data_IF_769091360942
#
_entry.id   IF_769091360942
#
_cell.length_a   1.000
_cell.length_b   1.000
_cell.length_c   1.000
_cell.angle_alpha   90.00
_cell.angle_beta   90.00
_cell.angle_gamma   90.00
#
_symmetry.space_group_name_H-M   'P 1'
#
loop_
_entity.id
_entity.type
_entity.pdbx_description
1 polymer ?
#
# COMPACT_ATOMS: atom_id res chain seq x y z
N UNK A 1 1.94 15.89 -12.49
CA UNK A 1 2.93 14.75 -13.15
C UNK A 1 2.92 13.86 -11.66
N UNK A 2 2.56 12.84 -12.21
CA UNK A 2 2.80 11.09 -11.29
C UNK A 2 3.20 10.75 -11.81
N UNK A 3 4.50 9.64 -10.86
CA UNK A 3 5.30 8.28 -11.05
C UNK A 3 5.12 7.48 -10.28
N UNK A 4 5.39 6.18 -10.86
CA UNK A 4 5.24 5.12 -9.87
C UNK A 4 6.64 4.36 -9.96
N UNK A 5 6.79 4.05 -8.45
CA UNK A 5 7.98 3.04 -7.95
C UNK A 5 7.45 2.37 -7.08
N UNK A 6 8.13 0.77 -7.15
CA UNK A 6 8.17 -0.19 -6.61
C UNK A 6 9.44 -0.65 -6.19
N UNK A 7 9.96 -0.34 -5.04
CA UNK A 7 11.31 -0.31 -4.93
C UNK A 7 12.19 -2.14 -4.78
N UNK A 8 10.85 -2.95 -4.43
CA UNK A 8 11.12 -4.11 -3.93
C UNK A 8 10.21 -4.76 -4.18
N UNK A 9 10.60 -5.73 -4.96
CA UNK A 9 9.85 -7.02 -5.83
C UNK A 9 9.15 -8.47 -4.89
N UNK A 10 7.69 -8.20 -4.47
CA UNK A 10 7.64 -9.89 -3.75
C UNK A 10 7.49 -11.07 -4.07
N UNK A 11 7.00 -10.61 -5.25
CA UNK A 11 7.39 -12.43 -6.24
C UNK A 11 8.37 -12.60 -6.76
N UNK A 12 8.86 -13.51 -5.80
CA UNK A 12 10.24 -14.31 -6.25
C UNK A 12 9.73 -15.04 -7.89
N UNK A 13 9.56 -14.45 -8.93
CA UNK A 13 9.34 -15.10 -10.03
C UNK A 13 11.01 -15.28 -10.14
N UNK A 14 10.92 -15.89 -11.54
CA UNK A 14 12.15 -16.18 -12.74
C UNK A 14 12.64 -14.82 -12.87
N UNK A 15 13.73 -14.75 -12.85
CA UNK A 15 14.57 -13.35 -13.44
C UNK A 15 14.26 -12.98 -14.47
N UNK A 16 13.52 -13.71 -15.21
CA UNK A 16 12.72 -13.24 -16.81
C UNK A 16 11.27 -12.33 -16.54
N UNK A 17 10.93 -12.44 -15.87
CA UNK A 17 9.36 -12.64 -15.55
C UNK A 17 9.38 -10.98 -14.80
N UNK A 18 8.43 -9.89 -15.66
CA UNK A 18 8.37 -8.75 -14.63
C UNK A 18 7.30 -8.56 -13.97
N UNK A 19 7.85 -7.81 -12.86
CA UNK A 19 6.12 -7.73 -11.61
C UNK A 19 5.24 -7.37 -12.19
N UNK A 20 4.36 -7.80 -11.84
CA UNK A 20 2.49 -8.03 -11.89
C UNK A 20 2.23 -6.86 -11.58
N UNK A 21 2.44 -5.75 -10.99
CA UNK A 21 2.02 -4.43 -10.49
C UNK A 21 3.21 -3.16 -11.96
N UNK A 22 4.32 -3.64 -12.29
CA UNK A 22 4.91 -3.33 -13.25
C UNK A 22 4.42 -3.52 -14.21
N UNK A 23 4.60 -4.58 -15.29
CA UNK A 23 3.44 -4.70 -16.03
C UNK A 23 2.50 -4.18 -16.46
N UNK A 24 1.38 -4.60 -15.27
CA UNK A 24 0.06 -3.53 -15.50
C UNK A 24 0.53 -2.11 -15.76
N UNK A 25 1.35 -1.74 -15.16
CA UNK A 25 1.94 -0.20 -14.81
C UNK A 25 1.95 0.37 -16.64
N UNK A 26 3.10 -0.53 -17.05
CA UNK A 26 3.61 -0.21 -18.52
C UNK A 26 2.41 -0.62 -19.53
N UNK A 27 2.08 -1.42 -19.38
CA UNK A 27 0.75 -1.51 -20.46
C UNK A 27 -0.15 -0.45 -20.28
N UNK A 28 -0.87 0.28 -19.30
CA UNK A 28 -1.93 0.47 -19.28
C UNK A 28 -1.54 2.23 -19.26
N UNK A 29 -0.16 2.58 -18.70
CA UNK A 29 -0.38 3.97 -18.08
C UNK A 29 1.03 4.35 -19.24
N UNK A 30 1.82 3.46 -19.98
CA UNK A 30 2.70 3.16 -20.47
C UNK A 30 3.80 3.94 -20.05
N UNK A 31 3.75 3.75 -18.86
CA UNK A 31 5.03 3.78 -17.82
C UNK A 31 6.13 2.87 -17.68
N UNK A 32 7.36 3.33 -17.50
CA UNK A 32 8.68 2.14 -17.72
C UNK A 32 9.32 2.60 -15.91
N UNK A 33 8.45 1.93 -14.87
CA UNK A 33 9.29 2.22 -13.42
C UNK A 33 11.15 1.03 -14.12
N UNK A 34 11.25 1.42 -12.79
CA UNK A 34 12.75 0.88 -12.62
C UNK A 34 12.37 -0.57 -12.48
N UNK A 35 13.46 -1.50 -12.99
CA UNK A 35 13.64 -3.18 -12.15
C UNK A 35 13.66 -3.25 -10.22
N UNK A 36 12.59 -4.00 -9.78
CA UNK A 36 12.87 -3.59 -8.27
C UNK A 36 13.82 -5.04 -7.86
N UNK A 37 14.31 -4.33 -6.56
CA UNK A 37 15.32 -5.52 -5.49
C UNK A 37 14.09 -6.53 -5.58
N UNK A 38 14.97 -7.81 -5.20
CA UNK A 38 14.24 -8.81 -5.29
C UNK A 38 13.99 -8.84 -3.71
N UNK A 39 12.65 -9.63 -3.16
CA UNK A 39 12.66 -9.91 -1.91
C UNK A 39 13.70 -10.89 -1.19
N UNK A 40 13.60 -11.56 -1.83
CA UNK A 40 15.02 -12.38 -1.50
C UNK A 40 16.19 -12.13 -1.41
N UNK A 41 16.82 -10.81 -2.30
CA UNK A 41 17.94 -10.07 -1.79
C UNK A 41 18.15 -9.01 -0.80
N UNK A 42 16.48 -8.52 -0.65
CA UNK A 42 16.15 -7.37 0.19
C UNK A 42 16.06 -8.17 1.68
N UNK A 43 15.65 -9.72 2.01
CA UNK A 43 15.50 -10.27 3.10
C UNK A 43 17.30 -11.00 3.79
N UNK A 44 17.99 -10.74 2.40
CA UNK A 44 19.78 -11.00 2.89
C UNK A 44 20.39 -10.14 3.39
N UNK A 45 20.33 -8.61 2.49
CA UNK A 45 20.89 -7.39 3.14
C UNK A 45 19.97 -7.63 4.46
N UNK A 46 18.82 -7.63 4.72
CA UNK A 46 18.62 -7.07 6.12
C UNK A 46 19.25 -7.69 6.99
N UNK A 47 19.19 -9.54 6.56
CA UNK A 47 19.65 -10.56 7.82
C UNK A 47 21.08 -10.23 7.60
N UNK A 48 22.38 -9.53 7.10
CA UNK A 48 23.53 -9.50 6.62
C UNK A 48 23.63 -7.90 7.56
N UNK A 49 22.56 -7.02 8.14
CA UNK A 49 23.00 -5.96 8.30
C UNK A 49 22.77 -4.96 7.46
N UNK A 50 23.01 -5.07 6.30
CA UNK A 50 23.66 -3.96 5.22
C UNK A 50 21.74 -3.32 4.85
N UNK A 51 21.20 -2.84 6.18
CA UNK A 51 20.01 -2.33 5.71
C UNK A 51 19.76 -0.93 4.83
N UNK A 52 21.14 -0.16 5.55
CA UNK A 52 21.49 1.30 4.84
C UNK A 52 21.80 1.36 3.28
N UNK A 53 22.44 0.18 3.01
CA UNK A 53 22.53 0.32 1.61
C UNK A 53 22.04 -0.39 0.71
N UNK A 54 21.04 -1.43 1.22
CA UNK A 54 19.16 -1.43 1.14
C UNK A 54 18.58 -0.23 0.46
N UNK A 55 18.50 0.57 1.58
CA UNK A 55 17.81 1.74 1.59
C UNK A 55 18.51 2.84 0.62
N UNK A 56 19.93 3.00 0.68
CA UNK A 56 20.02 3.73 -0.88
C UNK A 56 19.73 3.38 -1.44
N UNK A 57 19.88 1.78 -2.45
CA UNK A 57 19.53 1.61 -3.39
C UNK A 57 17.91 2.07 -3.71
N UNK A 58 16.97 1.99 -2.82
CA UNK A 58 15.81 2.41 -2.82
C UNK A 58 15.32 3.63 -2.71
N UNK A 59 16.46 4.99 -2.68
CA UNK A 59 16.60 5.84 -2.76
C UNK A 59 16.44 6.29 -4.15
N UNK A 60 18.03 5.68 -4.41
CA UNK A 60 17.81 5.78 -5.91
C UNK A 60 17.40 5.71 -6.55
N UNK A 61 16.54 4.54 -6.74
CA UNK A 61 15.63 3.70 -7.81
C UNK A 61 14.16 4.97 -7.68
N UNK A 62 13.54 5.51 -6.43
CA UNK A 62 12.79 6.50 -6.68
C UNK A 62 13.02 7.70 -6.95
N UNK A 63 14.66 8.59 -6.85
CA UNK A 63 14.97 9.47 -7.36
C UNK A 63 14.79 9.50 -9.11
N UNK A 64 15.55 8.24 -9.50
CA UNK A 64 15.09 8.24 -10.99
C UNK A 64 14.14 8.16 -11.87
N UNK A 65 13.07 8.26 -10.61
CA UNK A 65 11.52 7.68 -11.01
C UNK A 65 11.03 8.91 -11.16
N UNK A 66 11.47 9.60 -10.03
CA UNK A 66 10.84 10.93 -9.74
C UNK A 66 11.11 12.29 -10.44
N UNK A 67 12.32 12.55 -11.67
CA UNK A 67 12.95 13.36 -11.95
C UNK A 67 12.21 14.47 -12.44
N UNK A 68 10.60 14.17 -12.79
CA UNK A 68 9.96 15.12 -13.99
C UNK A 68 8.42 14.52 -13.22
N UNK A 69 8.80 14.24 -12.02
CA UNK A 69 6.92 14.27 -11.21
C UNK A 69 6.79 14.73 -9.93
N UNK A 70 5.63 15.30 -9.88
CA UNK A 70 5.26 16.00 -8.92
C UNK A 70 5.22 15.62 -7.86
N UNK A 71 4.45 14.26 -7.89
CA UNK A 71 4.15 12.90 -7.08
C UNK A 71 4.76 12.00 -7.34
N UNK A 72 5.41 11.66 -6.70
CA UNK A 72 5.67 9.82 -6.49
C UNK A 72 4.55 9.04 -5.54
N UNK A 73 4.42 7.62 -6.23
CA UNK A 73 3.92 6.99 -5.66
C UNK A 73 4.62 5.64 -5.68
N UNK A 74 4.59 5.28 -4.54
CA UNK A 74 5.77 4.15 -3.69
C UNK A 74 4.50 3.19 -3.68
N UNK A 75 4.89 1.52 -4.13
CA UNK A 75 4.60 0.39 -3.74
C UNK A 75 5.43 0.08 -2.65
N UNK A 76 4.97 -0.56 -1.17
CA UNK A 76 4.91 -1.27 -0.53
C UNK A 76 4.71 -2.94 -0.52
N UNK A 77 5.87 -3.66 0.06
CA UNK A 77 5.48 -4.79 0.26
C UNK A 77 3.98 -4.99 0.72
N UNK A 78 3.45 -6.06 0.34
CA UNK A 78 2.27 -6.56 1.42
C UNK A 78 2.70 -7.56 2.70
N UNK A 79 1.96 -6.94 3.85
CA UNK A 79 2.78 -7.78 4.90
C UNK A 79 2.04 -9.24 4.87
N UNK A 80 2.69 -10.08 5.55
CA UNK A 80 2.76 -11.53 5.16
C UNK A 80 2.99 -11.93 6.79
N UNK A 81 1.95 -13.14 7.38
CA UNK A 81 1.81 -13.28 8.58
C UNK A 81 3.18 -13.79 9.29
N UNK A 82 4.12 -14.95 7.94
CA UNK A 82 5.45 -15.88 8.92
C UNK A 82 6.55 -14.42 8.13
N UNK A 83 6.42 -13.16 7.90
CA UNK A 83 7.35 -12.35 7.31
C UNK A 83 7.85 -11.27 7.83
N UNK A 84 7.28 -11.42 9.46
CA UNK A 84 7.75 -10.04 10.02
C UNK A 84 8.94 -9.08 9.41
N UNK A 85 9.77 -9.25 8.56
CA UNK A 85 11.03 -8.62 7.93
C UNK A 85 10.17 -7.85 7.00
N UNK A 86 9.38 -7.65 6.60
CA UNK A 86 8.56 -7.16 5.63
C UNK A 86 8.12 -5.78 6.29
N UNK A 87 7.19 -5.62 7.65
CA UNK A 87 7.09 -4.81 8.21
C UNK A 87 8.04 -3.68 8.65
N UNK A 88 9.43 -4.14 8.90
CA UNK A 88 10.51 -3.55 8.74
C UNK A 88 11.08 -2.95 7.58
N UNK A 89 11.05 -3.94 7.14
CA UNK A 89 11.36 -2.45 5.56
C UNK A 89 10.46 -1.78 4.81
N UNK A 90 9.13 -1.71 5.10
CA UNK A 90 8.36 -1.35 4.58
C UNK A 90 8.16 0.14 5.76
N UNK A 91 8.25 0.08 6.84
CA UNK A 91 8.50 1.30 7.79
C UNK A 91 9.94 2.08 7.81
N UNK A 92 11.20 1.10 7.03
CA UNK A 92 12.62 1.92 7.28
C UNK A 92 12.39 2.84 5.75
N UNK A 93 11.69 2.26 4.59
CA UNK A 93 11.59 2.63 3.31
C UNK A 93 10.65 4.22 3.43
N UNK A 94 9.67 4.01 4.56
CA UNK A 94 9.09 5.29 4.94
C UNK A 94 9.93 6.27 5.28
N UNK A 95 10.10 5.51 6.41
CA UNK A 95 11.06 6.65 7.38
C UNK A 95 12.10 7.16 6.37
N UNK A 96 12.72 6.72 5.17
CA UNK A 96 13.93 7.22 4.46
C UNK A 96 12.99 7.78 3.63
N UNK A 97 12.50 7.90 3.08
CA UNK A 97 11.64 8.56 1.87
C UNK A 97 11.07 9.64 2.42
N UNK A 98 11.23 9.90 3.67
CA UNK A 98 10.02 10.54 4.34
C UNK A 98 8.76 10.98 3.97
N UNK A 99 8.24 9.98 3.65
CA UNK A 99 7.06 9.54 2.75
C UNK A 99 6.01 9.68 3.78
N UNK A 100 4.84 10.42 3.25
CA UNK A 100 3.21 9.92 3.80
C UNK A 100 2.64 8.47 2.91
N UNK A 101 1.90 7.91 3.98
CA UNK A 101 1.74 7.10 4.06
C UNK A 101 0.39 6.64 3.59
N UNK A 102 0.05 5.49 3.01
CA UNK A 102 -1.96 5.26 2.59
C UNK A 102 -1.47 3.85 3.04
N UNK A 103 -2.47 3.31 3.97
CA UNK A 103 -2.76 2.08 4.09
C UNK A 103 -3.64 1.36 3.20
N UNK A 104 -3.42 0.43 2.63
CA UNK A 104 -4.43 -0.73 1.32
C UNK A 104 -4.87 -1.69 2.61
N UNK A 105 -6.24 -1.89 2.60
CA UNK A 105 -6.71 -3.22 3.24
C UNK A 105 -8.26 -3.59 2.76
N UNK A 106 -8.12 -5.31 2.73
CA UNK A 106 -9.34 -5.39 2.38
C UNK A 106 -10.30 -5.97 4.11
N UNK A 107 -11.44 -6.36 3.77
CA UNK A 107 -12.08 -6.53 5.07
C UNK A 107 -12.15 -8.13 5.51
N UNK A 108 -12.15 -8.77 4.12
CA UNK A 108 -12.09 -10.06 4.05
C UNK A 108 -13.33 -10.66 4.57
N UNK A 109 -13.33 -11.99 5.92
CA UNK A 109 -14.71 -12.15 6.74
C UNK A 109 -13.48 -11.60 7.90
N UNK A 110 -13.82 -10.55 8.49
CA UNK A 110 -13.55 -10.28 9.08
C UNK A 110 -14.48 -9.31 9.95
N UNK A 111 -14.49 -9.25 11.30
CA UNK A 111 -15.73 -8.42 12.08
C UNK A 111 -14.77 -7.21 11.82
N UNK A 112 -15.61 -5.87 12.22
CA UNK A 112 -15.28 -4.78 12.24
C UNK A 112 -14.51 -4.16 13.50
N UNK A 113 -14.26 -4.92 14.56
CA UNK A 113 -13.50 -4.77 15.85
C UNK A 113 -11.93 -5.34 15.14
N UNK A 114 -12.09 -6.46 14.73
CA UNK A 114 -11.20 -7.28 14.13
C UNK A 114 -10.26 -7.02 13.39
N UNK A 115 -10.98 -5.76 11.94
CA UNK A 115 -10.54 -5.10 11.29
C UNK A 115 -9.94 -3.78 11.58
N UNK A 116 -10.41 -3.07 12.69
CA UNK A 116 -9.84 -1.80 13.04
C UNK A 116 -8.68 -2.22 13.65
N UNK A 117 -8.41 -3.15 14.65
CA UNK A 117 -7.24 -3.56 15.58
C UNK A 117 -6.02 -4.02 14.48
N UNK A 118 -6.76 -4.56 12.57
CA UNK A 118 -5.41 -4.80 12.52
C UNK A 118 -4.86 -3.35 11.33
N UNK A 119 -5.97 -2.38 11.51
CA UNK A 119 -5.28 -1.17 10.55
C UNK A 119 -4.60 -0.51 11.79
N UNK A 120 -5.09 -0.60 13.13
CA UNK A 120 -4.48 0.33 14.15
C UNK A 120 -2.92 -0.35 14.05
N UNK A 121 -2.78 -1.43 14.53
CA UNK A 121 -1.38 -2.24 14.39
C UNK A 121 -0.48 -1.94 13.38
N UNK A 122 -0.62 -1.80 11.96
CA UNK A 122 -0.62 -1.92 10.56
C UNK A 122 -0.27 0.15 10.99
N UNK A 123 -0.75 0.42 11.31
CA UNK A 123 -0.63 1.88 11.31
C UNK A 123 1.19 2.42 12.37
N UNK A 124 0.92 1.28 13.07
CA UNK A 124 1.59 1.65 14.39
C UNK A 124 3.28 1.28 13.98
N UNK A 125 3.45 0.91 13.15
CA UNK A 125 4.62 0.19 12.52
C UNK A 125 4.90 1.80 11.68
N UNK A 126 4.88 2.62 11.62
CA UNK A 126 4.29 4.23 10.70
C UNK A 126 4.33 5.34 11.98
N UNK A 127 4.33 4.80 13.12
CA UNK A 127 4.28 5.94 14.05
C UNK A 127 2.99 6.16 14.46
N UNK A 128 2.24 5.06 14.56
CA UNK A 128 1.08 5.22 15.38
C UNK A 128 0.01 6.06 14.45
N UNK A 129 -1.78 6.06 14.59
CA UNK A 129 -2.89 6.75 14.17
C UNK A 129 -2.56 8.30 14.69
N UNK A 130 -1.57 8.78 15.50
CA UNK A 130 -2.01 9.97 15.85
C UNK A 130 -0.96 11.11 15.70
N UNK A 131 0.47 10.62 15.76
CA UNK A 131 1.03 11.78 15.14
C UNK A 131 1.72 11.36 13.40
N UNK A 132 1.37 10.38 13.28
CA UNK A 132 2.04 9.44 12.18
C UNK A 132 1.86 10.51 10.84
N UNK A 133 2.89 10.06 10.05
CA UNK A 133 2.80 10.55 8.72
C UNK A 133 1.43 9.60 7.69
N UNK A 134 0.70 8.78 8.43
CA UNK A 134 -0.54 7.73 7.57
C UNK A 134 -1.61 8.49 7.26
N UNK A 135 -1.74 8.99 6.21
CA UNK A 135 -2.85 9.87 5.55
C UNK A 135 -4.27 9.37 5.97
N UNK A 136 -4.18 8.14 5.95
CA UNK A 136 -5.70 7.36 5.91
C UNK A 136 -5.08 5.90 5.51
N UNK A 137 -6.67 5.09 5.02
CA UNK A 137 -6.92 3.52 4.55
C UNK A 137 -7.66 3.72 3.43
N UNK A 138 -7.55 2.89 2.05
CA UNK A 138 -8.19 2.79 1.26
C UNK A 138 -8.48 1.25 1.37
N UNK A 139 -10.00 1.31 1.70
CA UNK A 139 -10.90 -0.11 1.69
C UNK A 139 -10.90 -0.79 -0.09
N UNK A 140 -10.35 -1.79 0.44
CA UNK A 140 -10.33 -2.89 -1.01
C UNK A 140 -11.19 -3.78 -1.15
N UNK A 141 -12.00 -4.64 -2.00
CA UNK A 141 -12.42 -5.59 -2.21
C UNK A 141 -13.99 -5.71 -1.41
N UNK A 142 -14.29 -4.80 -0.96
CA UNK A 142 -15.60 -4.54 -0.30
C UNK A 142 -17.04 -4.92 -1.17
N UNK A 143 -17.45 -5.90 -0.24
CA UNK A 143 -18.31 -6.66 -1.13
C UNK A 143 -19.79 -5.77 -1.43
N UNK A 144 -19.90 -5.34 -2.91
CA UNK A 144 -20.67 -4.73 -3.48
C UNK A 144 -22.11 -5.60 -3.17
N UNK A 145 -23.09 -5.44 -3.22
CA UNK A 145 -24.64 -6.21 -3.22
C UNK A 145 -24.52 -6.91 -5.10
N UNK A 146 -24.16 -7.87 -4.96
CA UNK A 146 -24.76 -8.45 -6.22
C UNK A 146 -26.14 -8.59 -6.51
N UNK A 147 -26.72 -8.08 -7.54
CA UNK A 147 -28.01 -8.01 -7.75
C UNK A 147 -28.24 -9.61 -8.41
N UNK A 148 -29.56 -9.97 -8.22
CA UNK A 148 -29.61 -11.51 -8.15
C UNK A 148 -29.76 -11.60 -9.73
N UNK A 149 -29.88 -10.65 -10.64
CA UNK A 149 -29.42 -10.82 -12.24
C UNK A 149 -27.87 -11.34 -12.20
N UNK A 150 -26.85 -10.81 -11.35
CA UNK A 150 -25.46 -11.18 -11.46
C UNK A 150 -24.76 -9.37 -12.21
N UNK A 151 -25.94 -8.56 -12.36
CA UNK A 151 -25.06 -7.23 -13.11
C UNK A 151 -24.61 -6.63 -11.96
N UNK A 152 -23.25 -6.44 -12.15
CA UNK A 152 -22.84 -5.22 -11.41
C UNK A 152 -23.51 -3.88 -11.98
N UNK A 153 -23.74 -3.25 -10.96
CA UNK A 153 -24.40 -1.91 -11.33
C UNK A 153 -23.67 -1.34 -11.28
N UNK A 154 -23.64 0.04 -11.70
CA UNK A 154 -22.41 1.00 -11.46
C UNK A 154 -22.69 1.78 -10.10
N UNK A 155 -21.61 1.78 -9.38
CA UNK A 155 -21.67 2.42 -7.38
C UNK A 155 -22.53 3.52 -7.41
N UNK A 156 -22.61 4.40 -8.61
CA UNK A 156 -23.42 5.51 -8.78
C UNK A 156 -24.63 5.61 -8.99
N UNK A 157 -25.59 4.10 -8.99
CA UNK A 157 -26.71 4.05 -8.83
C UNK A 157 -27.41 3.41 -7.66
N UNK A 158 -26.20 3.35 -6.80
CA UNK A 158 -26.62 2.38 -5.21
C UNK A 158 -26.79 3.68 -4.24
N UNK A 159 -27.42 4.81 -3.82
CA UNK A 159 -27.74 5.17 -2.77
C UNK A 159 -27.61 5.01 -1.48
N UNK A 160 -27.55 3.62 -1.09
CA UNK A 160 -27.53 2.72 0.26
C UNK A 160 -26.06 2.51 -0.13
N UNK A 161 -25.18 2.41 -0.88
CA UNK A 161 -23.81 2.14 -0.84
C UNK A 161 -22.89 3.84 -0.42
N UNK A 162 -23.51 3.96 0.59
CA UNK A 162 -22.53 5.28 0.68
C UNK A 162 -21.45 4.68 1.46
N UNK A 163 -20.63 4.02 1.20
CA UNK A 163 -19.61 3.36 2.28
C UNK A 163 -18.97 4.43 2.95
N UNK A 164 -18.40 5.44 2.24
CA UNK A 164 -18.15 6.92 2.89
C UNK A 164 -19.29 6.88 4.68
N UNK A 165 -20.39 7.00 4.59
CA UNK A 165 -21.20 7.46 5.72
C UNK A 165 -20.95 5.95 6.48
N UNK A 166 -21.32 5.11 5.84
CA UNK A 166 -21.49 3.67 6.78
C UNK A 166 -19.74 3.50 7.45
N UNK A 167 -19.18 3.31 7.14
CA UNK A 167 -17.64 3.42 7.50
C UNK A 167 -17.33 4.57 8.29
N UNK A 168 -17.57 5.82 8.22
CA UNK A 168 -17.10 7.68 9.20
C UNK A 168 -18.23 6.94 10.35
N UNK A 169 -19.10 6.62 10.35
CA UNK A 169 -20.26 6.62 11.59
C UNK A 169 -19.52 5.59 12.58
N UNK A 170 -19.07 4.26 11.98
CA UNK A 170 -18.17 3.33 12.73
C UNK A 170 -17.11 2.86 13.05
N UNK A 171 -15.85 4.49 12.44
CA UNK A 171 -14.41 3.90 12.98
C UNK A 171 -14.33 5.24 13.53
N UNK A 172 -14.59 5.46 14.88
CA UNK A 172 -14.29 6.93 15.82
C UNK A 172 -13.26 7.13 15.71
N UNK A 173 -12.13 6.51 15.21
CA UNK A 173 -10.77 6.57 16.05
C UNK A 173 -10.38 7.72 14.09
N UNK A 174 -10.68 7.38 13.01
CA UNK A 174 -10.08 7.64 12.00
C UNK A 174 -11.31 8.80 11.42
N UNK A 175 -12.19 9.24 12.21
CA UNK A 175 -13.00 10.70 12.26
C UNK A 175 -12.18 11.58 12.86
N UNK A 176 -11.63 11.97 14.11
CA UNK A 176 -11.43 12.68 14.75
C UNK A 176 -9.49 13.41 14.39
N UNK A 177 -9.57 12.47 13.69
CA UNK A 177 -8.12 13.65 13.38
C UNK A 177 -7.53 13.05 11.58
N UNK A 178 -8.27 14.33 10.51
CA UNK A 178 -8.06 14.35 9.49
C UNK A 178 -7.96 12.95 8.75
N UNK A 179 -8.99 11.97 8.77
CA UNK A 179 -8.42 10.68 7.78
C UNK A 179 -9.89 10.68 6.74
N UNK A 180 -9.17 10.64 5.80
CA UNK A 180 -10.36 10.73 4.56
C UNK A 180 -10.70 9.23 3.86
N UNK A 181 -11.53 8.30 4.10
CA UNK A 181 -11.42 7.23 3.12
C UNK A 181 -11.93 7.89 2.21
N UNK A 182 -11.15 7.08 1.09
CA UNK A 182 -11.25 7.35 -0.44
C UNK A 182 -11.78 5.79 -0.72
N UNK A 183 -13.15 6.06 -0.88
CA UNK A 183 -13.83 4.46 -1.55
C UNK A 183 -13.52 4.61 -3.07
#
# INVERSE_FOLDING_TARGET
RVAFCKPIAQHAGKPDVMDPSLLFLSKTQQLTPPQPISLSEAQQRLANGEIEQLMEDVVNLCSQTAQDADVLVVEGLVPQEDAQFINRINSQMASTLDSHIILVASQNNLTYAEFNRHINISANYFGGAGESKVLGCILNKVGAPIDSSASIRAVEDIEEFNVTTSISEHLPIFSRKNFHCIG
#
